data_IF_837521460518
#
_entry.id   IF_837521460518
#
_cell.length_a   1.000
_cell.length_b   1.000
_cell.length_c   1.000
_cell.angle_alpha   90.00
_cell.angle_beta   90.00
_cell.angle_gamma   90.00
#
_symmetry.space_group_name_H-M   'P 1'
#
loop_
_entity.id
_entity.type
_entity.pdbx_description
1 polymer ?
#
# COMPACT_ATOMS: atom_id res chain seq x y z
N UNK A 1 -9.01 4.68 13.55
CA UNK A 1 -7.68 4.33 12.97
C UNK A 1 -6.90 3.71 13.33
N UNK A 2 -6.32 4.21 14.82
CA UNK A 2 -4.79 3.69 15.07
C UNK A 2 -4.69 2.22 14.78
N UNK A 3 -5.55 1.37 14.66
CA UNK A 3 -5.58 0.21 14.85
C UNK A 3 -4.55 -0.65 13.80
N UNK A 4 -4.44 0.01 12.89
CA UNK A 4 -3.64 -0.49 11.75
C UNK A 4 -2.49 -0.01 12.27
N UNK A 5 -1.67 1.20 13.05
CA UNK A 5 -0.41 1.88 13.73
C UNK A 5 -0.32 0.79 14.70
N UNK A 6 -1.09 0.43 15.24
CA UNK A 6 -0.84 -0.51 16.34
C UNK A 6 -0.06 -1.54 15.81
N UNK A 7 -0.69 -2.27 14.68
CA UNK A 7 0.12 -3.23 14.21
C UNK A 7 1.81 -3.53 14.12
N UNK A 8 1.67 -2.23 13.73
CA UNK A 8 2.87 -1.52 12.84
C UNK A 8 3.88 -1.84 13.77
N UNK A 9 3.42 -1.15 14.72
CA UNK A 9 4.24 -0.81 15.86
C UNK A 9 4.95 -1.90 16.61
N UNK A 10 3.79 -2.90 16.65
CA UNK A 10 4.42 -4.03 17.72
C UNK A 10 5.81 -4.88 16.62
N UNK A 11 5.39 -4.83 15.41
CA UNK A 11 6.12 -5.68 14.61
C UNK A 11 7.65 -5.72 14.44
N UNK A 12 7.80 -3.83 14.74
CA UNK A 12 8.84 -3.80 14.15
C UNK A 12 9.63 -2.86 15.53
N UNK A 13 9.03 -2.14 15.62
CA UNK A 13 9.23 -0.78 16.50
C UNK A 13 10.34 -0.10 16.22
N UNK A 14 10.46 0.03 15.00
CA UNK A 14 11.10 0.87 14.51
C UNK A 14 10.29 1.64 13.55
N UNK A 15 9.36 1.21 13.09
CA UNK A 15 8.51 2.52 12.22
C UNK A 15 7.73 3.48 12.91
N UNK A 16 7.56 4.44 12.23
CA UNK A 16 7.38 5.79 13.19
C UNK A 16 5.97 5.43 12.80
N UNK A 17 4.89 6.15 14.32
CA UNK A 17 3.67 5.88 14.27
C UNK A 17 3.13 6.55 13.15
N UNK A 18 3.57 7.46 12.73
CA UNK A 18 2.89 8.42 12.18
C UNK A 18 3.62 8.55 11.05
N UNK A 19 3.54 9.49 9.62
CA UNK A 19 3.88 10.11 8.77
C UNK A 19 4.47 10.87 9.03
N UNK A 20 5.76 11.46 8.56
CA UNK A 20 6.62 12.42 8.92
C UNK A 20 6.12 13.96 8.27
N UNK A 21 6.01 14.51 8.65
CA UNK A 21 5.96 16.00 8.20
C UNK A 21 6.31 16.44 6.57
N UNK A 22 7.59 16.12 6.12
CA UNK A 22 7.95 15.92 5.08
C UNK A 22 8.18 14.41 3.89
N UNK A 23 6.78 14.03 4.42
CA UNK A 23 6.22 13.15 3.22
C UNK A 23 5.81 13.57 2.12
N UNK A 24 5.88 12.92 0.83
CA UNK A 24 5.42 12.96 -0.08
C UNK A 24 3.70 12.58 -0.84
N UNK A 25 2.65 12.87 -1.24
CA UNK A 25 1.87 12.43 -1.18
C UNK A 25 0.80 12.63 -2.49
N UNK A 26 0.13 11.50 -2.78
CA UNK A 26 -0.83 12.00 -4.27
C UNK A 26 -1.84 11.00 -3.94
N UNK A 27 -2.87 11.66 -4.49
CA UNK A 27 -4.39 10.49 -4.59
C UNK A 27 -4.28 10.16 -5.80
N UNK A 28 -5.10 8.74 -6.07
CA UNK A 28 -5.44 8.71 -7.61
C UNK A 28 -6.89 7.43 -7.71
N UNK A 29 -6.97 7.31 -8.64
CA UNK A 29 -8.11 6.18 -8.46
C UNK A 29 -7.57 5.06 -8.63
N UNK A 30 -8.68 4.18 -9.02
CA UNK A 30 -8.54 2.70 -9.14
C UNK A 30 -8.20 2.73 -10.73
N UNK A 31 -7.38 1.88 -11.07
CA UNK A 31 -7.34 2.26 -12.52
C UNK A 31 -5.71 3.32 -12.92
N UNK A 32 -5.43 4.14 -12.01
CA UNK A 32 -5.05 5.36 -12.23
C UNK A 32 -3.06 4.51 -11.70
N UNK A 33 -3.10 3.25 -11.58
CA UNK A 33 -1.91 2.58 -11.26
C UNK A 33 -0.61 3.25 -11.83
N UNK A 34 -0.28 3.33 -13.42
CA UNK A 34 1.11 4.18 -13.90
C UNK A 34 0.98 5.42 -13.41
N UNK A 35 -0.04 6.13 -12.85
CA UNK A 35 0.58 7.39 -12.47
C UNK A 35 0.84 7.21 -10.68
N UNK A 36 0.65 6.22 -10.22
CA UNK A 36 1.29 5.75 -8.96
C UNK A 36 2.98 5.32 -9.63
N UNK A 37 3.40 4.86 -9.96
CA UNK A 37 4.25 4.24 -10.79
C UNK A 37 5.62 5.52 -10.98
N UNK A 38 5.13 6.45 -12.00
CA UNK A 38 5.54 7.55 -11.85
C UNK A 38 6.32 8.28 -11.16
N UNK A 39 4.94 8.30 -10.05
CA UNK A 39 5.21 9.18 -8.64
C UNK A 39 6.08 8.52 -7.64
N UNK A 40 5.94 7.12 -7.46
CA UNK A 40 7.08 6.23 -7.26
C UNK A 40 8.42 6.28 -7.64
N UNK A 41 8.63 6.86 -8.84
CA UNK A 41 9.83 6.31 -9.24
C UNK A 41 10.39 7.93 -9.18
N UNK A 42 9.80 8.75 -9.68
CA UNK A 42 10.43 9.78 -9.71
C UNK A 42 10.31 10.64 -8.05
N UNK A 43 10.08 9.99 -7.28
CA UNK A 43 10.28 10.31 -5.46
C UNK A 43 11.39 9.35 -5.50
N UNK A 44 11.76 7.86 -5.61
CA UNK A 44 12.73 7.39 -5.64
C UNK A 44 13.92 7.72 -5.73
N UNK A 45 13.69 8.50 -7.33
CA UNK A 45 14.81 8.76 -7.89
C UNK A 45 15.29 10.24 -6.90
N UNK A 46 14.78 11.29 -6.62
CA UNK A 46 15.09 12.40 -5.66
C UNK A 46 15.44 11.56 -4.44
N UNK A 47 15.34 11.13 -4.06
CA UNK A 47 16.06 10.48 -2.80
C UNK A 47 17.31 9.41 -2.90
N UNK A 48 17.48 9.31 -4.11
CA UNK A 48 18.75 8.58 -4.53
C UNK A 48 18.70 7.44 -4.12
N UNK A 49 17.24 6.59 -4.30
CA UNK A 49 17.44 5.38 -4.50
C UNK A 49 17.73 4.67 -5.54
N UNK A 50 19.27 3.69 -5.17
CA UNK A 50 19.43 2.94 -6.48
C UNK A 50 18.73 2.19 -6.95
N UNK A 51 18.63 2.16 -8.58
CA UNK A 51 18.23 1.58 -9.63
C UNK A 51 17.49 0.14 -9.02
N UNK A 52 18.20 -0.84 -8.70
CA UNK A 52 17.69 -2.03 -8.52
C UNK A 52 16.28 -1.99 -6.96
N UNK A 53 16.79 -1.11 -6.02
CA UNK A 53 15.68 -1.35 -4.97
C UNK A 53 14.76 -0.38 -5.44
N UNK A 54 14.92 0.87 -6.37
CA UNK A 54 14.01 1.59 -6.57
C UNK A 54 12.86 0.55 -7.18
N UNK A 55 13.04 -0.13 -8.35
CA UNK A 55 12.61 -0.79 -9.01
C UNK A 55 11.46 -1.58 -8.23
N UNK A 56 12.28 -2.20 -7.53
CA UNK A 56 11.57 -3.66 -6.72
C UNK A 56 10.15 -2.51 -5.56
N UNK A 57 11.05 -1.13 -5.22
CA UNK A 57 9.76 -0.03 -4.69
C UNK A 57 8.69 -0.36 -5.08
N UNK A 58 8.93 0.30 -6.60
CA UNK A 58 7.83 0.42 -7.03
C UNK A 58 7.06 -0.43 -7.58
N UNK A 59 7.25 -1.41 -7.77
CA UNK A 59 6.48 -2.68 -7.90
C UNK A 59 5.85 -2.83 -6.44
N UNK A 60 6.46 -2.95 -5.60
CA UNK A 60 5.58 -2.73 -4.06
C UNK A 60 5.10 -1.82 -4.19
N UNK A 61 4.95 -0.91 -4.37
CA UNK A 61 3.83 0.20 -4.09
C UNK A 61 2.79 0.25 -5.07
N UNK A 62 3.14 -0.39 -6.23
CA UNK A 62 1.87 -0.59 -7.50
C UNK A 62 1.08 -1.48 -6.91
N UNK A 63 1.57 -2.76 -6.27
CA UNK A 63 0.90 -3.79 -5.77
C UNK A 63 -0.45 -3.26 -4.61
N UNK A 64 0.67 -2.55 -3.66
CA UNK A 64 -0.31 -1.62 -2.48
C UNK A 64 -1.37 -1.49 -3.00
N UNK A 65 -1.29 0.11 -4.18
CA UNK A 65 -2.18 0.57 -4.65
C UNK A 65 -2.93 -0.57 -5.16
N UNK A 66 -2.81 -1.10 -5.60
CA UNK A 66 -3.79 -2.76 -6.72
C UNK A 66 -4.43 -2.86 -5.15
N UNK A 67 -4.02 -3.33 -4.21
CA UNK A 67 -4.54 -4.13 -3.11
C UNK A 67 -5.38 -3.09 -2.18
N UNK A 68 -5.40 -1.71 -2.64
CA UNK A 68 -5.86 -0.80 -1.70
C UNK A 68 -7.58 -0.23 -2.49
N UNK A 69 -6.94 -0.59 -3.74
CA UNK A 69 -8.10 -0.42 -4.37
C UNK A 69 -8.79 -1.41 -5.36
N UNK A 70 -8.65 -2.52 -4.84
CA UNK A 70 -9.40 -3.46 -5.62
C UNK A 70 -10.72 -3.87 -5.89
N UNK A 71 -11.10 -3.57 -5.00
CA UNK A 71 -12.94 -3.57 -4.61
C UNK A 71 -13.56 -2.69 -5.36
N UNK A 72 -14.17 -2.45 -6.82
CA UNK A 72 -14.60 -1.33 -7.49
C UNK A 72 -14.16 -0.36 -7.36
N UNK A 73 -14.83 1.11 -8.19
CA UNK A 73 -14.19 2.30 -7.67
C UNK A 73 -13.71 3.17 -6.70
N UNK A 74 -13.06 3.46 -6.61
CA UNK A 74 -13.12 4.03 -5.36
C UNK A 74 -11.44 5.02 -5.47
N UNK A 75 -11.01 5.92 -4.46
CA UNK A 75 -10.01 6.82 -4.86
C UNK A 75 -8.97 6.51 -3.31
N UNK A 76 -7.92 6.76 -3.90
CA UNK A 76 -6.97 6.28 -2.81
C UNK A 76 -5.90 7.45 -2.80
N UNK A 77 -5.04 7.27 -1.56
CA UNK A 77 -3.72 8.47 -1.20
C UNK A 77 -2.81 7.23 -1.18
N UNK A 78 -1.53 8.24 -1.87
CA UNK A 78 -0.34 7.29 -1.33
C UNK A 78 0.65 8.17 -1.13
N UNK A 79 1.60 7.81 -0.11
CA UNK A 79 2.49 8.39 1.23
C UNK A 79 3.42 7.80 0.90
N UNK A 80 4.67 8.09 0.89
CA UNK A 80 5.88 8.04 0.64
C UNK A 80 6.93 8.79 1.34
N UNK A 81 8.15 7.81 2.15
CA UNK A 81 8.70 8.94 2.62
C UNK A 81 10.56 7.90 3.10
N UNK A 82 11.65 8.35 3.41
CA UNK A 82 12.39 7.66 3.53
C UNK A 82 12.67 8.05 4.98
N UNK A 83 13.37 7.78 6.00
CA UNK A 83 14.07 7.51 7.07
C UNK A 83 15.03 6.51 7.20
N UNK A 84 15.89 7.17 7.15
CA UNK A 84 17.40 6.08 6.82
C UNK A 84 17.65 5.71 6.49
N UNK A 85 17.72 4.10 6.20
CA UNK A 85 17.96 3.54 5.08
C UNK A 85 16.62 2.68 4.92
N UNK A 86 15.57 3.38 4.87
CA UNK A 86 14.71 2.62 4.60
C UNK A 86 13.34 3.24 4.40
N UNK A 87 12.54 2.90 2.83
CA UNK A 87 11.76 3.75 2.52
C UNK A 87 10.42 3.21 3.11
N UNK A 88 9.50 4.17 3.12
CA UNK A 88 7.97 3.52 3.47
C UNK A 88 7.20 3.89 2.56
N UNK A 89 5.85 3.14 2.87
CA UNK A 89 4.98 3.62 1.55
C UNK A 89 4.00 3.10 2.49
N UNK A 90 2.67 3.87 2.60
CA UNK A 90 1.45 3.71 3.24
C UNK A 90 -0.06 4.33 2.47
N UNK A 91 -0.75 3.35 2.10
CA UNK A 91 -2.08 3.45 0.95
C UNK A 91 -2.85 3.23 1.59
N UNK A 92 -3.98 4.37 1.62
CA UNK A 92 -4.87 4.03 1.97
C UNK A 92 -6.22 4.63 0.75
N UNK A 93 -7.47 3.09 0.77
CA UNK A 93 -8.40 3.52 0.00
C UNK A 93 -9.51 3.49 0.31
N UNK A 94 -10.74 3.89 0.11
CA UNK A 94 -11.67 3.92 0.38
C UNK A 94 -12.66 2.92 -0.18
N UNK A 95 -12.64 1.58 -0.30
CA UNK A 95 -13.33 0.81 -0.92
C UNK A 95 -14.47 0.09 0.37
N UNK A 96 -14.54 0.38 0.99
CA UNK A 96 -14.81 0.05 2.26
C UNK A 96 -16.67 -0.02 1.74
N UNK A 97 -16.66 0.37 1.02
CA UNK A 97 -18.18 0.19 0.64
C UNK A 97 -18.44 -1.17 0.24
N UNK A 98 -17.32 -1.67 -0.81
CA UNK A 98 -17.41 -2.87 -1.33
C UNK A 98 -17.11 -3.72 -0.12
N UNK A 99 -16.17 -3.88 0.41
CA UNK A 99 -16.02 -4.28 1.49
C UNK A 99 -17.07 -4.88 2.36
N UNK A 100 -18.14 -3.73 2.30
CA UNK A 100 -19.20 -3.90 2.80
C UNK A 100 -20.03 -4.85 2.06
N UNK A 101 -20.21 -4.60 1.12
CA UNK A 101 -21.38 -5.42 0.45
C UNK A 101 -20.65 -7.09 0.07
N UNK A 102 -19.54 -7.30 0.33
CA UNK A 102 -18.69 -8.44 0.44
C UNK A 102 -19.02 -8.94 1.25
N UNK A 103 -19.29 -8.55 2.35
CA UNK A 103 -19.25 -9.23 3.90
C UNK A 103 -20.90 -9.18 3.40
N UNK A 104 -21.54 -8.63 3.08
CA UNK A 104 -23.10 -9.13 2.93
C UNK A 104 -23.08 -10.71 2.50
N UNK A 105 -22.69 -10.84 1.66
CA UNK A 105 -22.85 -11.63 0.99
C UNK A 105 -21.48 -13.12 0.45
N UNK A 106 -20.75 -11.84 0.45
CA UNK A 106 -19.78 -12.40 0.44
C UNK A 106 -19.35 -12.92 -0.82
N UNK A 107 -20.05 -13.07 -1.60
CA UNK A 107 -20.13 -13.72 -3.04
C UNK A 107 -19.91 -13.13 -4.00
N UNK A 108 -19.40 -11.51 -3.52
CA UNK A 108 -19.29 -10.72 -3.97
C UNK A 108 -18.12 -10.98 -5.20
N UNK A 109 -17.70 -11.92 -4.71
CA UNK A 109 -16.38 -11.91 -5.73
C UNK A 109 -17.12 -12.89 -6.73
N UNK A 110 -17.49 -12.82 -7.03
CA UNK A 110 -18.36 -13.04 -8.05
C UNK A 110 -17.42 -13.16 -9.14
N UNK A 111 -17.12 -12.36 -9.15
CA UNK A 111 -16.46 -12.03 -11.05
C UNK A 111 -15.19 -13.09 -10.55
N UNK A 112 -15.09 -13.86 -10.47
CA UNK A 112 -13.50 -14.84 -10.05
C UNK A 112 -13.18 -15.13 -9.46
N UNK A 113 -12.03 -14.99 -8.82
CA UNK A 113 -11.39 -15.34 -7.85
C UNK A 113 -10.62 -14.59 -7.11
N UNK A 114 -11.25 -13.58 -6.54
CA UNK A 114 -10.49 -12.27 -6.29
C UNK A 114 -9.71 -12.61 -4.76
N UNK A 115 -10.39 -14.11 -4.57
CA UNK A 115 -9.30 -14.06 -3.09
C UNK A 115 -8.00 -14.47 -3.94
N UNK A 116 -7.64 -15.24 -5.19
CA UNK A 116 -7.12 -15.58 -4.95
C UNK A 116 -6.26 -14.05 -5.94
N UNK A 117 -6.31 -13.59 -6.47
CA UNK A 117 -5.97 -12.70 -7.02
C UNK A 117 -4.84 -11.76 -5.62
N UNK A 118 -5.98 -11.61 -4.77
CA UNK A 118 -5.23 -10.52 -3.25
C UNK A 118 -4.66 -11.51 -2.57
N UNK A 119 -4.26 -12.77 -2.90
CA UNK A 119 -3.57 -13.99 -2.32
C UNK A 119 -1.88 -13.77 -3.25
N UNK A 120 -2.19 -13.12 -3.94
CA UNK A 120 -1.46 -13.12 -5.05
C UNK A 120 -0.43 -11.57 -4.88
N UNK A 121 -1.02 -10.77 -4.25
CA UNK A 121 -0.57 -9.77 -4.18
C UNK A 121 -0.11 -9.50 -3.19
N UNK A 122 -0.33 -10.24 -2.08
CA UNK A 122 0.23 -9.82 -0.70
C UNK A 122 1.34 -10.63 -0.92
N UNK A 123 1.16 -11.69 -1.52
CA UNK A 123 2.63 -12.60 -1.46
C UNK A 123 3.59 -11.91 -2.61
N UNK A 124 3.30 -11.15 -3.16
CA UNK A 124 4.36 -10.30 -3.86
C UNK A 124 4.69 -9.20 -2.99
N UNK A 125 3.95 -8.49 -2.15
CA UNK A 125 4.24 -7.86 -1.16
C UNK A 125 5.48 -8.52 -0.16
N UNK A 126 4.77 -9.63 0.28
CA UNK A 126 5.45 -9.98 1.10
C UNK A 126 7.01 -9.85 0.39
N UNK A 127 7.17 -10.76 -0.31
CA UNK A 127 8.47 -11.04 -1.35
C UNK A 127 9.35 -9.74 -1.10
N UNK A 128 8.46 -8.74 -1.30
CA UNK A 128 9.05 -7.46 -1.75
C UNK A 128 9.64 -6.84 -0.54
N UNK A 129 8.94 -6.64 0.28
CA UNK A 129 8.95 -5.68 1.24
C UNK A 129 9.54 -6.74 2.79
N UNK A 130 9.99 -5.69 3.64
CA UNK A 130 10.59 -6.40 4.57
C UNK A 130 9.15 -5.88 5.38
N UNK A 131 8.96 -5.64 5.78
CA UNK A 131 7.59 -5.46 6.23
C UNK A 131 6.59 -4.84 5.52
N UNK A 132 4.81 -5.71 5.86
CA UNK A 132 4.09 -4.98 5.27
C UNK A 132 2.68 -5.67 6.41
N UNK A 133 1.98 -4.64 5.91
CA UNK A 133 0.60 -4.78 7.03
C UNK A 133 -0.45 -4.13 6.35
N UNK A 134 -2.02 -4.94 5.89
CA UNK A 134 -2.80 -4.66 5.51
C UNK A 134 -3.91 -4.53 6.24
N UNK A 135 -4.57 -3.79 6.52
CA UNK A 135 -5.72 -3.62 7.59
C UNK A 135 -7.00 -2.77 6.56
N UNK A 136 -8.18 -3.79 6.89
CA UNK A 136 -9.39 -3.07 6.21
C UNK A 136 -10.17 -3.32 7.56
N UNK A 137 -11.35 -2.03 7.60
CA UNK A 137 -11.91 -1.82 7.93
C UNK A 137 -13.31 -0.61 7.85
N UNK A 138 -14.21 -0.51 8.18
CA UNK A 138 -15.06 0.96 8.08
C UNK A 138 -14.54 1.69 6.93
N UNK A 139 -13.24 2.33 7.48
CA UNK A 139 -13.17 3.65 6.89
C UNK A 139 -12.53 3.18 5.22
N UNK A 140 -12.26 1.91 5.05
CA UNK A 140 -11.63 1.47 3.87
C UNK A 140 -10.06 0.31 3.86
N UNK A 141 -9.51 -0.13 3.15
CA UNK A 141 -8.16 -0.27 2.96
C UNK A 141 -6.56 0.25 3.41
N UNK A 142 -6.20 -0.13 4.08
CA UNK A 142 -4.74 0.46 4.07
C UNK A 142 -3.35 -0.30 4.36
N UNK A 143 -2.61 -0.17 3.18
CA UNK A 143 -1.62 -1.34 3.43
C UNK A 143 -0.41 -0.21 3.71
N UNK A 144 0.60 -0.88 4.48
CA UNK A 144 1.65 0.14 5.32
C UNK A 144 2.92 -0.64 4.70
N UNK A 145 3.74 -0.81 3.84
CA UNK A 145 4.91 -1.45 3.99
C UNK A 145 6.54 -0.23 4.06
N UNK A 146 7.14 -1.32 4.39
CA UNK A 146 8.81 -1.13 4.44
C UNK A 146 9.78 -1.26 3.47
N UNK A 147 11.05 -0.82 2.99
CA UNK A 147 11.81 -1.83 2.46
C UNK A 147 13.08 -1.23 2.71
N UNK A 148 14.24 -1.84 2.99
CA UNK A 148 15.47 -1.04 3.07
C UNK A 148 15.99 -0.95 1.65
N UNK A 149 16.25 0.36 1.63
CA UNK A 149 16.81 1.04 0.23
C UNK A 149 18.06 1.53 -0.15
N UNK A 150 19.05 1.30 1.34
CA UNK A 150 20.59 1.38 1.18
C UNK A 150 21.57 0.59 1.91
#
# INVERSE_FOLDING_TARGET
MNTRLRGLQASDGQLPLSAPHWLTERAFRQGDIPAVRRFTQAFGARRGIRSARLADFVLAVSEAAACATAVGPCTARVRLWVTGSRAFCEVRGNGMLLRRSARGDGRVRAGGIPGEEEAMRRLVLKQLSDYVSVASGPDGVCVLLSMRVA
#
